data_IF_879901095015
#
_entry.id   IF_879901095015
#
_cell.length_a   1.000
_cell.length_b   1.000
_cell.length_c   1.000
_cell.angle_alpha   90.00
_cell.angle_beta   90.00
_cell.angle_gamma   90.00
#
_symmetry.space_group_name_H-M   'P 1'
#
loop_
_entity.id
_entity.type
_entity.pdbx_description
1 polymer ?
#
# COMPACT_ATOMS: atom_id res chain seq x y z
N UNK A 1 13.35 -7.71 -28.07
CA UNK A 1 14.52 -8.05 -27.66
C UNK A 1 14.32 -8.11 -26.32
N UNK A 2 14.61 -9.35 -26.17
CA UNK A 2 14.84 -9.53 -24.43
C UNK A 2 16.57 -8.88 -24.25
N UNK A 3 16.28 -8.20 -22.93
CA UNK A 3 16.95 -7.13 -22.52
C UNK A 3 18.47 -7.95 -22.03
N UNK A 4 19.38 -7.64 -22.02
CA UNK A 4 20.84 -8.78 -22.22
C UNK A 4 21.03 -8.57 -20.28
N UNK A 5 21.10 -9.83 -19.80
CA UNK A 5 21.32 -9.67 -18.68
C UNK A 5 21.63 -9.04 -17.45
N UNK A 6 23.27 -8.67 -18.13
CA UNK A 6 24.55 -7.63 -18.17
C UNK A 6 23.47 -6.12 -17.44
N UNK A 7 22.54 -5.95 -18.48
CA UNK A 7 22.04 -4.59 -18.87
C UNK A 7 20.78 -4.55 -17.39
N UNK A 8 20.28 -5.63 -16.97
CA UNK A 8 19.28 -5.82 -15.53
C UNK A 8 20.05 -5.38 -14.54
N UNK A 9 21.14 -6.27 -14.74
CA UNK A 9 21.75 -6.42 -13.46
C UNK A 9 22.59 -4.82 -12.50
N UNK A 10 23.12 -3.94 -13.85
CA UNK A 10 23.19 -3.00 -13.49
C UNK A 10 22.32 -1.66 -13.19
N UNK A 11 21.24 -1.83 -13.95
CA UNK A 11 19.82 -1.31 -13.34
C UNK A 11 19.61 -1.83 -12.39
N UNK A 12 19.01 -2.92 -11.68
CA UNK A 12 19.12 -3.00 -10.56
C UNK A 12 20.08 -2.66 -9.28
N UNK A 13 21.01 -2.28 -9.64
CA UNK A 13 22.49 -1.57 -8.70
C UNK A 13 21.98 -0.24 -8.67
N UNK A 14 21.33 0.37 -9.86
CA UNK A 14 21.45 2.09 -9.96
C UNK A 14 20.11 1.61 -9.08
N UNK A 15 18.92 1.27 -9.56
CA UNK A 15 17.61 1.12 -8.47
C UNK A 15 17.79 0.95 -7.09
N UNK A 16 18.75 0.03 -6.67
CA UNK A 16 19.24 -0.18 -5.36
C UNK A 16 19.92 1.16 -4.58
N UNK A 17 20.10 1.93 -5.57
CA UNK A 17 21.23 3.87 -5.22
C UNK A 17 19.92 4.39 -4.95
N UNK A 18 19.01 4.65 -5.78
CA UNK A 18 18.22 5.65 -6.24
C UNK A 18 16.84 5.37 -4.27
N UNK A 19 16.97 3.97 -3.76
CA UNK A 19 15.66 3.91 -2.63
C UNK A 19 17.07 4.20 -1.92
N UNK A 20 18.24 4.19 -1.59
CA UNK A 20 19.40 4.17 -0.62
C UNK A 20 19.18 6.17 -0.47
N UNK A 21 19.08 7.04 -1.76
CA UNK A 21 19.33 8.36 -1.55
C UNK A 21 17.49 8.70 -1.11
N UNK A 22 16.89 7.95 -1.19
CA UNK A 22 15.31 8.21 -0.62
C UNK A 22 16.02 8.45 1.33
N UNK A 23 16.40 6.99 1.39
CA UNK A 23 16.60 6.44 2.81
C UNK A 23 17.71 7.43 3.22
N UNK A 24 18.44 8.07 2.79
CA UNK A 24 19.74 8.53 3.47
C UNK A 24 19.73 10.37 3.23
N UNK A 25 19.32 10.87 2.38
CA UNK A 25 19.20 11.96 1.30
C UNK A 25 18.38 13.10 2.65
N UNK A 26 18.18 14.24 1.97
CA UNK A 26 18.46 15.29 2.67
C UNK A 26 16.38 14.88 1.99
N UNK A 27 15.30 15.51 2.62
CA UNK A 27 14.10 15.70 2.27
C UNK A 27 13.69 16.24 1.34
N UNK A 28 14.00 17.36 0.47
CA UNK A 28 14.52 17.90 -0.47
C UNK A 28 14.64 16.81 -1.75
N UNK A 29 15.98 16.27 -1.32
CA UNK A 29 16.63 15.43 -2.12
C UNK A 29 15.71 13.99 -2.09
N UNK A 30 15.16 13.47 -1.14
CA UNK A 30 14.58 12.47 -1.11
C UNK A 30 13.02 12.09 -1.79
N UNK A 31 12.17 13.90 -1.95
CA UNK A 31 11.19 13.98 -2.84
C UNK A 31 11.31 14.24 -4.20
N UNK A 32 12.36 14.48 -4.66
CA UNK A 32 12.69 14.87 -5.70
C UNK A 32 12.98 13.55 -6.42
N UNK A 33 13.61 12.35 -5.74
CA UNK A 33 13.99 10.85 -6.44
C UNK A 33 12.75 10.10 -6.19
N UNK A 34 12.15 10.54 -5.06
CA UNK A 34 10.44 9.96 -4.79
C UNK A 34 9.70 10.25 -5.99
N UNK A 35 9.68 11.12 -6.50
CA UNK A 35 8.62 11.57 -7.78
C UNK A 35 9.13 10.87 -9.00
N UNK A 36 10.74 10.82 -9.41
CA UNK A 36 11.39 10.26 -10.77
C UNK A 36 11.06 8.34 -10.89
N UNK A 37 11.72 8.06 -9.10
CA UNK A 37 11.73 6.47 -8.88
C UNK A 37 10.36 5.63 -9.89
N UNK A 38 9.18 6.10 -9.47
CA UNK A 38 8.05 5.15 -10.32
C UNK A 38 7.90 5.20 -11.84
N UNK A 39 8.42 5.92 -12.81
CA UNK A 39 8.71 5.87 -13.78
C UNK A 39 9.96 5.24 -14.51
N UNK A 40 10.95 5.54 -13.28
CA UNK A 40 12.09 4.89 -13.76
C UNK A 40 12.13 3.35 -13.33
N UNK A 41 10.98 2.67 -12.64
CA UNK A 41 10.53 1.45 -12.02
C UNK A 41 10.17 0.99 -13.26
N UNK A 42 9.24 1.16 -13.48
CA UNK A 42 8.30 1.05 -14.98
C UNK A 42 9.17 0.67 -16.43
N UNK A 43 9.76 1.79 -16.69
CA UNK A 43 10.91 2.14 -17.81
C UNK A 43 12.08 0.72 -17.76
N UNK A 44 12.00 0.00 -16.68
CA UNK A 44 13.25 -0.60 -16.86
C UNK A 44 13.30 -2.10 -16.18
N UNK A 45 11.81 -2.56 -15.68
CA UNK A 45 11.80 -3.44 -14.54
C UNK A 45 10.24 -4.36 -14.80
N UNK A 46 9.95 -5.46 -14.44
CA UNK A 46 8.83 -6.07 -14.57
C UNK A 46 8.25 -6.33 -13.43
N UNK A 47 6.86 -5.30 -13.54
CA UNK A 47 6.34 -5.32 -12.28
C UNK A 47 6.32 -5.93 -10.76
N UNK A 48 6.54 -7.39 -11.05
CA UNK A 48 6.86 -8.18 -9.86
C UNK A 48 8.12 -7.58 -8.55
N UNK A 49 9.45 -7.09 -9.55
CA UNK A 49 10.22 -6.91 -8.95
C UNK A 49 9.99 -5.68 -8.55
N UNK A 50 9.85 -5.12 -8.82
CA UNK A 50 9.09 -3.57 -8.43
C UNK A 50 8.07 -3.51 -7.72
N UNK A 51 7.43 -4.47 -6.99
CA UNK A 51 6.39 -4.44 -6.18
C UNK A 51 6.95 -4.67 -4.85
N UNK A 52 7.54 -6.20 -4.52
CA UNK A 52 7.91 -6.67 -3.92
C UNK A 52 9.27 -5.61 -3.41
N UNK A 53 9.95 -4.71 -3.72
CA UNK A 53 11.06 -3.44 -3.19
C UNK A 53 10.49 -2.71 -2.87
N UNK A 54 9.44 -1.76 -3.65
CA UNK A 54 8.26 -0.92 -3.37
C UNK A 54 8.21 -0.96 -1.54
N UNK A 55 7.15 -2.41 -1.53
CA UNK A 55 6.40 -2.54 -0.71
C UNK A 55 7.41 -2.45 0.95
N UNK A 56 8.40 -3.28 0.34
CA UNK A 56 9.25 -3.57 1.60
C UNK A 56 9.82 -2.34 1.88
N UNK A 57 10.66 -1.08 1.10
CA UNK A 57 11.13 -0.29 1.05
C UNK A 57 9.92 1.02 1.99
N UNK A 58 8.62 0.72 1.95
CA UNK A 58 6.91 1.56 2.51
C UNK A 58 7.30 1.06 3.67
N UNK A 59 6.97 -0.28 4.19
CA UNK A 59 7.10 -0.83 5.46
C UNK A 59 7.93 -0.72 6.34
N UNK A 60 9.48 -0.18 5.63
CA UNK A 60 10.62 -0.84 6.46
C UNK A 60 10.21 0.61 7.51
N UNK A 61 10.82 -0.06 8.82
CA UNK A 61 11.28 0.67 10.04
C UNK A 61 12.27 1.75 10.10
N UNK A 62 13.14 1.56 8.64
CA UNK A 62 14.45 2.04 8.92
C UNK A 62 14.04 3.35 7.32
N UNK A 63 12.98 3.54 7.10
CA UNK A 63 12.39 4.65 6.13
C UNK A 63 12.36 5.85 6.72
N UNK A 64 12.64 7.04 6.59
CA UNK A 64 12.70 8.15 7.02
C UNK A 64 11.57 8.85 6.74
N UNK A 65 11.47 8.67 5.77
CA UNK A 65 10.49 9.29 4.34
C UNK A 65 9.52 8.51 4.20
N UNK A 66 8.44 8.02 4.74
CA UNK A 66 7.38 7.17 4.55
C UNK A 66 6.15 7.32 3.39
N UNK A 67 6.05 9.07 4.09
CA UNK A 67 5.40 9.36 3.25
C UNK A 67 5.64 9.54 1.64
N UNK A 68 7.00 9.88 1.18
CA UNK A 68 7.70 9.95 0.28
C UNK A 68 6.95 8.65 -0.86
N UNK A 69 7.28 7.60 0.03
CA UNK A 69 7.06 6.41 -0.59
C UNK A 69 5.66 5.44 -0.75
N UNK A 70 4.88 5.80 0.32
CA UNK A 70 3.38 6.15 -0.19
C UNK A 70 3.01 6.60 -1.68
N UNK A 71 3.54 7.25 -2.11
CA UNK A 71 3.81 8.24 -3.53
C UNK A 71 3.94 7.92 -4.61
N UNK A 72 5.30 6.47 -4.07
CA UNK A 72 5.71 5.63 -5.25
C UNK A 72 5.09 4.44 -5.06
N UNK A 73 4.41 4.36 -4.16
CA UNK A 73 3.60 2.80 -4.15
C UNK A 73 2.60 3.41 -4.96
N UNK A 74 2.05 4.61 -4.69
CA UNK A 74 0.22 4.94 -5.58
C UNK A 74 0.87 4.93 -6.76
N UNK A 75 1.84 5.58 -7.50
CA UNK A 75 2.08 5.84 -9.01
C UNK A 75 2.32 4.76 -9.29
N UNK A 76 2.99 3.59 -9.03
CA UNK A 76 3.40 2.02 -9.07
C UNK A 76 1.95 1.18 -9.67
N UNK A 77 1.30 1.47 -8.91
CA UNK A 77 0.04 0.84 -8.57
C UNK A 77 -1.10 1.36 -9.38
N UNK A 78 -1.22 2.91 -9.29
CA UNK A 78 -1.63 3.24 -10.71
C UNK A 78 -1.63 2.99 -12.34
N UNK A 79 -0.14 2.66 -12.64
CA UNK A 79 0.51 2.20 -13.76
C UNK A 79 -0.09 0.82 -14.03
N UNK A 80 -0.26 0.05 -12.90
CA UNK A 80 -0.74 -1.22 -12.99
C UNK A 80 -1.83 -1.59 -13.22
N UNK A 81 -2.91 -0.61 -12.90
CA UNK A 81 -4.17 -0.18 -13.45
C UNK A 81 -4.17 0.40 -14.48
N UNK A 82 -3.47 0.90 -14.81
CA UNK A 82 -3.91 1.35 -15.93
C UNK A 82 -3.35 0.72 -17.09
N UNK A 83 -2.39 -0.55 -16.86
CA UNK A 83 -2.15 -1.52 -18.02
C UNK A 83 -3.09 -2.88 -17.71
N UNK A 84 -4.10 -2.81 -16.78
CA UNK A 84 -4.95 -3.91 -17.18
C UNK A 84 -4.68 -4.67 -15.57
N UNK A 85 -3.48 -4.76 -14.98
CA UNK A 85 -2.66 -5.52 -13.99
C UNK A 85 -3.39 -5.31 -12.68
N UNK A 86 -4.76 -4.80 -12.52
CA UNK A 86 -5.78 -5.04 -11.14
C UNK A 86 -5.55 -6.26 -10.64
N UNK A 87 -5.66 -7.43 -11.29
CA UNK A 87 -5.75 -8.40 -10.48
C UNK A 87 -4.16 -8.70 -9.60
N UNK A 88 -2.92 -8.30 -10.43
CA UNK A 88 -1.56 -8.40 -9.89
C UNK A 88 -1.75 -7.00 -8.44
N UNK A 89 -2.23 -6.15 -8.54
CA UNK A 89 -2.27 -5.36 -7.30
C UNK A 89 -3.08 -5.77 -6.08
N UNK A 90 -4.51 -6.33 -6.43
CA UNK A 90 -4.79 -7.35 -5.38
C UNK A 90 -3.99 -8.23 -4.98
N UNK A 91 -3.16 -8.92 -5.06
CA UNK A 91 -2.95 -10.37 -4.76
C UNK A 91 -1.42 -9.08 -4.07
N UNK A 92 -0.91 -8.62 -4.97
CA UNK A 92 0.07 -7.52 -3.49
C UNK A 92 -0.20 -7.31 -2.36
N UNK A 93 -1.55 -6.52 -2.45
CA UNK A 93 -2.12 -6.21 -1.16
C UNK A 93 -2.58 -7.33 0.04
N UNK A 94 -2.76 -8.52 -0.68
CA UNK A 94 -3.66 -9.72 0.47
C UNK A 94 -1.99 -10.07 0.74
N UNK A 95 -1.14 -10.33 0.07
CA UNK A 95 0.50 -10.80 0.25
C UNK A 95 0.99 -9.89 1.68
N UNK A 96 0.82 -8.32 1.41
CA UNK A 96 1.58 -7.47 2.39
C UNK A 96 0.47 -7.59 3.67
N UNK A 97 -0.52 -7.77 3.46
CA UNK A 97 -1.53 -7.29 4.99
C UNK A 97 -1.05 -7.70 6.47
N UNK A 98 -0.49 -9.03 6.34
CA UNK A 98 0.08 -8.98 7.59
C UNK A 98 1.72 -9.00 7.81
N UNK A 99 2.66 -8.09 7.32
CA UNK A 99 3.55 -6.98 7.40
C UNK A 99 3.28 -6.16 7.76
N UNK A 100 1.78 -5.24 7.21
CA UNK A 100 1.26 -3.92 7.58
C UNK A 100 1.15 -3.79 9.27
N UNK A 101 0.51 -4.97 9.17
CA UNK A 101 -0.53 -5.36 11.01
C UNK A 101 0.49 -5.56 11.97
N UNK A 102 1.81 -5.98 11.76
CA UNK A 102 2.53 -5.98 12.28
C UNK A 102 3.31 -4.77 13.02
N UNK A 103 3.46 -3.75 11.91
CA UNK A 103 4.29 -2.52 12.59
C UNK A 103 3.83 -1.95 13.60
N UNK A 104 4.62 -1.49 14.56
CA UNK A 104 4.62 -0.53 15.44
C UNK A 104 5.02 0.94 15.46
N UNK A 105 4.57 1.72 16.07
CA UNK A 105 2.97 1.84 16.69
C UNK A 105 1.78 1.77 15.46
N UNK A 106 0.84 0.99 16.23
CA UNK A 106 -0.72 0.60 15.97
C UNK A 106 -1.04 2.15 14.57
N UNK A 107 -0.86 3.52 15.31
CA UNK A 107 -0.68 4.83 14.08
C UNK A 107 -0.77 4.41 12.83
N UNK A 108 0.92 4.35 13.04
CA UNK A 108 1.90 4.12 11.84
C UNK A 108 1.28 2.98 10.82
N UNK A 109 0.76 2.13 11.57
CA UNK A 109 0.83 0.46 10.72
C UNK A 109 -0.78 1.19 9.92
N UNK A 110 -1.81 2.11 10.51
CA UNK A 110 -3.21 1.70 10.21
C UNK A 110 -3.23 2.88 9.14
N UNK A 111 -2.06 4.13 9.37
CA UNK A 111 -2.09 5.13 8.34
C UNK A 111 -1.54 4.65 7.08
N UNK A 112 -0.27 3.51 7.33
CA UNK A 112 0.73 2.78 5.86
C UNK A 112 -0.41 1.95 4.94
N UNK A 113 -1.51 1.37 5.99
CA UNK A 113 -2.70 0.17 5.34
C UNK A 113 -3.43 1.37 4.49
N UNK A 114 -4.10 2.71 5.15
CA UNK A 114 -4.63 3.43 4.51
C UNK A 114 -4.03 3.76 3.45
N UNK A 115 -3.37 4.78 3.66
CA UNK A 115 -2.19 5.09 2.26
C UNK A 115 -2.11 3.73 0.95
N UNK A 116 -2.22 2.34 1.44
CA UNK A 116 -2.09 1.21 0.76
C UNK A 116 -3.60 0.77 -0.03
N UNK A 117 -4.42 1.03 0.92
CA UNK A 117 -5.64 0.88 0.65
C UNK A 117 -5.89 2.02 -0.82
N UNK A 118 -6.03 2.40 -0.98
CA UNK A 118 -6.28 4.09 -1.69
C UNK A 118 -4.93 4.07 -2.68
N UNK A 119 -3.93 3.55 -2.64
CA UNK A 119 -2.74 3.23 -4.09
C UNK A 119 -3.71 2.01 -4.88
N UNK A 120 -4.14 0.88 -3.84
CA UNK A 120 -4.78 -0.15 -4.61
C UNK A 120 -6.34 0.44 -4.98
N UNK A 121 -7.03 1.62 -5.16
CA UNK A 121 -8.49 1.86 -5.33
C UNK A 121 -8.71 1.99 -6.75
N UNK A 122 -9.28 1.31 -7.01
CA UNK A 122 -9.93 1.52 -8.75
C UNK A 122 -10.48 2.54 -8.93
N UNK A 123 -11.41 3.18 -7.62
CA UNK A 123 -11.34 4.34 -7.54
C UNK A 123 -11.19 5.66 -7.43
N UNK A 124 -11.41 6.70 -8.59
CA UNK A 124 -10.93 7.60 -8.70
C UNK A 124 -10.99 8.91 -7.38
N UNK A 125 -12.55 8.55 -6.98
CA UNK A 125 -12.61 9.73 -6.06
C UNK A 125 -11.47 9.01 -4.44
N UNK A 126 -11.27 7.43 -4.16
CA UNK A 126 -10.66 7.33 -3.19
C UNK A 126 -9.07 7.54 -3.40
N UNK A 127 -8.64 7.25 -4.49
CA UNK A 127 -7.30 7.40 -5.22
C UNK A 127 -6.88 9.10 -4.98
N UNK A 128 -8.02 10.13 -4.94
CA UNK A 128 -7.79 11.40 -4.59
C UNK A 128 -7.84 11.64 -3.43
N UNK A 129 -7.98 11.31 -2.23
CA UNK A 129 -7.93 11.25 -0.58
C UNK A 129 -6.14 10.83 -0.46
N UNK A 130 -5.42 10.32 -1.05
CA UNK A 130 -3.68 10.01 -0.83
C UNK A 130 -3.14 10.94 -0.02
N UNK A 131 -3.63 12.41 -0.98
CA UNK A 131 -2.50 13.59 -0.06
C UNK A 131 -3.04 14.20 1.05
N UNK A 132 -4.74 13.56 1.60
CA UNK A 132 -5.06 13.45 2.68
C UNK A 132 -4.59 12.74 3.56
N UNK A 133 -4.63 11.35 3.17
CA UNK A 133 -4.53 10.65 4.17
C UNK A 133 -2.53 10.48 4.93
N UNK A 134 -1.98 11.11 3.25
CA UNK A 134 -0.48 11.17 3.77
C UNK A 134 -0.30 12.24 4.79
N UNK A 135 -0.87 13.68 4.72
CA UNK A 135 -0.92 14.75 6.13
C UNK A 135 -1.24 14.48 7.25
N UNK A 136 -1.66 13.37 7.23
CA UNK A 136 -2.39 13.08 8.93
C UNK A 136 -1.54 11.70 9.49
N UNK A 137 0.28 11.41 9.04
CA UNK A 137 0.99 10.12 9.20
C UNK A 137 1.18 10.71 10.83
N UNK A 138 0.89 9.16 11.55
CA UNK A 138 0.81 8.80 12.40
C UNK A 138 -0.01 9.51 13.61
N UNK A 139 -0.92 10.10 13.13
CA UNK A 139 -2.31 10.40 13.38
C UNK A 139 -3.29 9.05 13.76
N UNK A 140 -4.17 8.69 14.49
CA UNK A 140 -5.39 8.03 15.43
C UNK A 140 -6.29 8.54 15.57
N UNK A 141 -6.86 9.70 15.51
CA UNK A 141 -8.21 9.86 15.55
C UNK A 141 -9.02 9.06 15.20
N UNK A 142 -10.38 9.48 15.99
CA UNK A 142 -11.57 8.26 15.27
C UNK A 142 -11.95 8.69 13.60
N UNK A 143 -11.42 9.70 13.55
CA UNK A 143 -11.65 10.59 12.00
C UNK A 143 -10.85 9.73 10.92
N UNK A 144 -9.90 9.20 11.43
CA UNK A 144 -8.22 8.68 10.60
C UNK A 144 -8.94 7.18 11.17
N UNK A 145 -9.66 6.24 11.97
CA UNK A 145 -9.89 5.24 11.68
C UNK A 145 -11.38 4.95 10.99
N UNK A 146 -12.24 5.98 11.12
CA UNK A 146 -12.87 5.96 10.46
C UNK A 146 -12.68 5.74 8.75
N UNK A 147 -11.80 6.53 8.52
CA UNK A 147 -11.62 5.88 7.01
C UNK A 147 -10.67 5.56 6.86
N UNK A 148 -9.71 4.97 7.43
CA UNK A 148 -8.99 3.58 7.31
C UNK A 148 -10.49 2.29 7.18
N UNK A 149 -11.27 2.30 8.18
CA UNK A 149 -12.32 1.27 7.80
C UNK A 149 -13.06 1.33 6.66
N UNK A 150 -13.00 2.63 6.08
CA UNK A 150 -13.91 3.37 4.69
C UNK A 150 -13.00 2.60 3.50
N UNK A 151 -12.46 2.94 3.68
CA UNK A 151 -10.57 2.66 2.61
C UNK A 151 -10.49 0.75 2.50
N UNK A 152 -10.35 0.29 3.79
CA UNK A 152 -10.42 -0.98 3.64
C UNK A 152 -11.93 -2.11 3.24
N UNK A 153 -12.54 -0.87 3.41
CA UNK A 153 -14.55 -2.05 2.97
C UNK A 153 -14.26 -1.55 1.27
N UNK A 154 -13.91 -0.39 0.69
CA UNK A 154 -14.34 -0.07 -0.36
C UNK A 154 -13.25 -1.23 -1.22
N UNK A 155 -11.61 -1.44 -1.00
CA UNK A 155 -10.83 -2.49 -1.64
C UNK A 155 -11.89 -3.95 -1.04
N UNK A 156 -12.24 -4.50 0.18
CA UNK A 156 -12.69 -5.10 0.15
C UNK A 156 -14.30 -5.79 -0.87
N UNK A 157 -15.09 -4.68 -1.05
CA UNK A 157 -16.54 -4.98 -1.70
C UNK A 157 -15.65 -5.00 -3.32
N UNK A 158 -15.03 -3.97 -3.63
CA UNK A 158 -14.80 -3.69 -5.47
C UNK A 158 -13.50 -4.40 -5.83
N UNK A 159 -12.73 -5.14 -4.66
CA UNK A 159 -11.50 -5.80 -5.39
C UNK A 159 -10.67 -7.18 -5.08
N UNK A 160 -11.84 -7.98 -3.86
CA UNK A 160 -12.40 -9.22 -3.35
C UNK A 160 -13.75 -9.57 -4.20
N UNK A 161 -13.41 -10.32 -4.60
CA UNK A 161 -14.86 -11.23 -5.19
C UNK A 161 -14.69 -12.52 -4.85
N UNK A 162 -13.64 -13.64 -4.60
CA UNK A 162 -13.80 -14.55 -4.24
C UNK A 162 -14.06 -14.76 -2.61
N UNK A 163 -14.96 -15.49 -2.49
CA UNK A 163 -15.33 -15.52 -0.81
C UNK A 163 -14.01 -16.29 0.51
N UNK A 164 -13.06 -17.30 -0.28
CA UNK A 164 -12.15 -17.44 0.51
C UNK A 164 -11.05 -16.25 0.92
N UNK A 165 -10.89 -15.51 -0.31
CA UNK A 165 -9.99 -14.11 -0.44
C UNK A 165 -10.26 -13.63 0.68
N UNK A 166 -11.81 -13.37 0.72
CA UNK A 166 -12.61 -12.51 2.00
C UNK A 166 -12.47 -12.81 3.36
N UNK A 167 -12.27 -14.50 3.37
CA UNK A 167 -11.91 -14.86 4.88
C UNK A 167 -10.41 -14.86 5.43
N UNK A 168 -9.70 -15.15 3.87
CA UNK A 168 -8.00 -14.83 4.05
C UNK A 168 -7.53 -13.15 4.64
N UNK A 169 -8.46 -12.06 3.72
CA UNK A 169 -8.40 -10.82 4.41
C UNK A 169 -9.01 -10.34 5.85
N UNK A 170 -10.08 -11.45 6.32
CA UNK A 170 -10.60 -11.10 7.56
C UNK A 170 -9.58 -11.88 8.76
N UNK A 171 -9.08 -13.15 8.59
CA UNK A 171 -8.44 -13.56 9.28
C UNK A 171 -6.77 -12.66 9.63
N UNK A 172 -6.58 -11.98 8.59
CA UNK A 172 -5.51 -11.33 8.80
C UNK A 172 -5.93 -10.57 10.02
N UNK A 173 -6.58 -9.53 9.75
CA UNK A 173 -7.12 -8.42 11.44
C UNK A 173 -7.08 -9.13 12.45
N UNK A 174 -8.26 -10.22 11.85
CA UNK A 174 -8.82 -10.88 13.79
C UNK A 174 -7.70 -11.37 14.09
N UNK A 175 -6.53 -12.21 13.65
CA UNK A 175 -5.31 -12.28 14.05
C UNK A 175 -4.50 -10.98 14.98
N UNK A 176 -4.96 -10.35 15.13
CA UNK A 176 -3.85 -8.96 15.52
C UNK A 176 -5.00 -7.54 16.06
N UNK A 177 -6.80 -8.09 16.30
CA UNK A 177 -7.59 -7.21 16.79
C UNK A 177 -7.96 -7.53 18.09
N UNK A 178 -7.54 -6.21 19.00
CA UNK A 178 -7.74 -6.28 20.28
C UNK A 178 -9.51 -5.48 20.56
N UNK A 179 -9.63 -5.50 21.23
CA UNK A 179 -11.28 -4.81 22.23
C UNK A 179 -10.86 -2.99 21.96
N UNK A 180 -11.59 -2.45 21.11
CA UNK A 180 -11.19 -0.85 20.67
C UNK A 180 -10.12 -0.67 19.95
N UNK A 181 -9.71 -1.35 19.32
CA UNK A 181 -8.63 -1.35 18.35
C UNK A 181 -8.91 -0.66 16.72
N UNK A 182 -8.42 -0.18 16.14
CA UNK A 182 -8.92 0.39 14.83
C UNK A 182 -8.90 -1.04 13.73
N UNK A 183 -8.86 -2.27 13.91
CA UNK A 183 -8.70 -3.37 13.09
C UNK A 183 -9.94 -4.16 14.20
N UNK A 184 -10.31 -4.14 15.02
CA UNK A 184 -11.24 -4.53 15.54
C UNK A 184 -13.14 -3.36 15.28
N UNK A 185 -12.85 -2.53 15.10
CA UNK A 185 -13.60 -1.56 14.59
C UNK A 185 -13.88 -1.67 12.93
N UNK A 186 -12.75 -2.29 11.61
CA UNK A 186 -12.58 -2.74 10.44
C UNK A 186 -13.69 -3.90 10.83
N UNK A 187 -12.93 -5.38 11.47
CA UNK A 187 -13.55 -6.60 11.63
C UNK A 187 -15.50 -6.01 11.72
N UNK A 188 -15.92 -5.16 12.96
CA UNK A 188 -17.26 -4.85 12.90
C UNK A 188 -17.89 -4.07 11.93
N UNK A 189 -17.42 -2.98 10.99
CA UNK A 189 -17.78 -2.92 9.93
C UNK A 189 -18.18 -4.31 8.54
N UNK A 190 -17.20 -5.06 8.22
CA UNK A 190 -17.19 -6.12 7.69
C UNK A 190 -18.21 -6.89 8.00
N UNK A 191 -18.55 -7.59 9.26
CA UNK A 191 -19.80 -8.37 9.52
C UNK A 191 -20.78 -7.11 9.15
N UNK A 192 -21.04 -6.12 9.29
CA UNK A 192 -22.44 -5.65 8.74
C UNK A 192 -22.59 -5.66 7.65
N UNK A 193 -21.51 -5.98 6.42
CA UNK A 193 -21.78 -5.74 5.17
C UNK A 193 -22.91 -7.14 4.68
N UNK A 194 -22.25 -7.75 5.30
CA UNK A 194 -22.57 -9.60 5.38
C UNK A 194 -24.09 -9.35 5.99
N UNK A 195 -24.30 -8.76 6.49
CA UNK A 195 -26.06 -8.78 7.42
C UNK A 195 -26.65 -8.04 6.51
N UNK A 196 -26.32 -6.72 5.83
CA UNK A 196 -27.26 -6.06 4.73
C UNK A 196 -27.19 -6.56 3.52
N UNK A 197 -25.95 -7.69 2.78
CA UNK A 197 -26.38 -8.40 1.26
C UNK A 197 -27.47 -10.05 2.05
N UNK A 198 -27.72 -9.77 3.41
CA UNK A 198 -28.68 -11.34 3.20
C UNK A 198 -29.96 -10.80 3.21
N UNK A 199 -30.16 -9.49 3.53
CA UNK A 199 -31.87 -8.70 3.38
C UNK A 199 -32.18 -8.79 1.80
#
# INVERSE_FOLDING_TARGET
MVPDSESVIVAMERVSVLFDRIRRGFPCEARVVARILPQFLDDFFPPQDVMNKVIGEFISNQQPYPQFMATVVYKVFQTLHNTGQSSMVRDWVMLSLSNFTQRTPIAMAMWSLSCFFVSASTSAWISALLPHVISRMGKAEQVDINLFCLLAMDFYRKQIDEELDRRAFQSVFEMVATPGSPYHQLLMCLRSIHQVAQL
#
